data_IF_311633295545
#
_entry.id   IF_311633295545
#
_cell.length_a   1.000
_cell.length_b   1.000
_cell.length_c   1.000
_cell.angle_alpha   90.00
_cell.angle_beta   90.00
_cell.angle_gamma   90.00
#
_symmetry.space_group_name_H-M   'P 1'
#
loop_
_entity.id
_entity.type
_entity.pdbx_description
1 polymer ?
#
# COMPACT_ATOMS: atom_id res chain seq x y z
N UNK A 1 -1.58 -17.60 -6.04
CA UNK A 1 -0.80 -17.15 -7.13
C UNK A 1 -1.61 -15.26 -6.76
N UNK A 2 -0.68 -13.97 -7.41
CA UNK A 2 -2.29 -13.12 -6.44
C UNK A 2 -2.03 -12.59 -8.41
N UNK A 3 -3.24 -12.15 -8.00
CA UNK A 3 -4.31 -11.41 -10.09
C UNK A 3 -3.17 -10.42 -10.09
N UNK A 4 -2.70 -10.38 -11.34
CA UNK A 4 -1.72 -9.46 -11.80
C UNK A 4 -2.62 -7.88 -12.27
N UNK A 5 -2.68 -6.40 -12.12
CA UNK A 5 -3.65 -5.31 -12.41
C UNK A 5 -3.27 -4.59 -13.23
N UNK A 6 -3.69 -4.74 -14.84
CA UNK A 6 -3.10 -3.49 -15.91
C UNK A 6 -3.88 -2.58 -15.56
N UNK A 7 -2.91 -1.27 -15.46
CA UNK A 7 -2.68 0.26 -14.82
C UNK A 7 -2.81 1.06 -15.83
N UNK A 8 -2.22 0.31 -17.25
CA UNK A 8 -1.61 1.43 -18.21
C UNK A 8 -0.34 1.93 -18.00
N UNK A 9 0.25 1.86 -16.70
CA UNK A 9 1.43 2.21 -16.12
C UNK A 9 2.94 1.60 -17.25
N UNK A 10 3.35 2.18 -17.82
CA UNK A 10 4.27 1.24 -18.81
C UNK A 10 5.64 0.96 -17.73
N UNK A 11 6.27 -0.08 -17.87
CA UNK A 11 6.88 -0.64 -17.03
C UNK A 11 7.02 -1.02 -15.14
N UNK A 12 5.65 -0.74 -14.98
CA UNK A 12 5.03 -1.08 -13.81
C UNK A 12 4.41 -2.16 -13.74
N UNK A 13 4.36 -3.25 -13.04
CA UNK A 13 3.88 -4.49 -13.14
C UNK A 13 3.26 -4.78 -10.79
N UNK A 14 2.18 -3.99 -11.21
CA UNK A 14 1.68 -4.43 -9.77
C UNK A 14 0.44 -5.47 -9.80
N UNK A 15 0.46 -6.36 -8.70
CA UNK A 15 -0.77 -7.08 -8.37
C UNK A 15 -1.82 -6.30 -7.34
N UNK A 16 -2.73 -6.85 -7.44
CA UNK A 16 -3.77 -6.90 -6.52
C UNK A 16 -3.89 -7.13 -4.93
N UNK A 17 -3.12 -7.57 -4.58
CA UNK A 17 -2.62 -7.19 -2.91
C UNK A 17 -1.20 -5.90 -3.18
N UNK A 18 -0.76 -5.77 -3.69
CA UNK A 18 0.08 -4.36 -3.60
C UNK A 18 -0.94 -2.97 -3.85
N UNK A 19 -1.73 -3.41 -4.77
CA UNK A 19 -2.88 -2.46 -4.75
C UNK A 19 -3.49 -1.92 -3.80
N UNK A 20 -3.87 -3.21 -3.10
CA UNK A 20 -4.85 -3.24 -1.59
C UNK A 20 -3.69 -2.52 -0.46
N UNK A 21 -2.78 -2.87 -0.39
CA UNK A 21 -1.97 -2.19 0.24
C UNK A 21 -1.56 -0.84 0.07
N UNK A 22 -1.34 -0.37 -0.94
CA UNK A 22 -1.58 1.28 -1.56
C UNK A 22 -2.66 2.10 -1.32
N UNK A 23 -3.60 1.44 -1.39
CA UNK A 23 -5.13 1.85 -1.39
C UNK A 23 -5.38 2.34 0.42
N UNK A 24 -4.61 0.78 1.14
CA UNK A 24 -5.19 0.56 2.51
C UNK A 24 -3.82 2.16 3.54
N UNK A 25 -2.84 2.47 3.11
CA UNK A 25 -1.68 3.35 3.10
C UNK A 25 -2.23 4.54 3.09
N UNK A 26 -3.10 4.90 1.71
CA UNK A 26 -3.52 6.41 1.30
C UNK A 26 -4.68 6.49 2.27
N UNK A 27 -5.55 5.49 2.71
CA UNK A 27 -7.31 5.96 3.03
C UNK A 27 -6.01 6.11 4.18
N UNK A 28 -5.37 5.09 5.42
CA UNK A 28 -4.84 5.87 6.72
C UNK A 28 -4.24 7.07 6.74
N UNK A 29 -3.10 7.35 5.83
CA UNK A 29 -2.81 8.62 5.80
C UNK A 29 -4.37 9.84 5.55
N UNK A 30 -5.20 9.60 5.18
CA UNK A 30 -5.85 10.80 4.74
C UNK A 30 -6.83 10.67 6.01
N UNK A 31 -7.05 9.49 6.81
CA UNK A 31 -7.88 9.92 8.14
C UNK A 31 -7.05 10.66 9.43
N UNK A 32 -5.87 9.96 9.18
CA UNK A 32 -4.73 10.79 10.33
C UNK A 32 -4.52 12.16 10.12
N UNK A 33 -4.13 12.46 8.90
CA UNK A 33 -3.58 13.52 8.41
C UNK A 33 -4.24 14.77 7.45
N UNK A 34 -5.50 13.83 6.92
CA UNK A 34 -6.48 14.69 6.18
C UNK A 34 -5.83 14.34 4.29
N UNK A 35 -4.16 14.02 4.45
CA UNK A 35 -3.61 13.90 2.77
C UNK A 35 -3.18 12.64 3.05
N UNK A 36 -3.14 11.97 1.67
CA UNK A 36 -3.39 10.39 1.00
C UNK A 36 -1.47 10.29 1.55
N UNK A 37 -0.74 11.03 1.07
CA UNK A 37 0.69 10.80 1.16
C UNK A 37 1.70 11.78 2.65
N UNK A 38 0.83 11.54 4.05
CA UNK A 38 1.93 11.62 5.07
C UNK A 38 2.10 9.93 5.39
N UNK A 39 3.25 10.08 6.51
CA UNK A 39 3.69 9.00 7.05
C UNK A 39 3.25 8.71 7.96
N UNK A 40 2.64 7.41 8.14
CA UNK A 40 1.76 7.00 9.16
C UNK A 40 2.24 4.98 9.72
N UNK A 41 1.96 5.55 11.38
CA UNK A 41 2.97 4.38 12.10
C UNK A 41 2.10 3.24 12.01
N UNK A 42 2.44 2.10 11.56
CA UNK A 42 1.80 0.98 11.03
C UNK A 42 2.68 -0.31 11.73
N UNK A 43 2.51 -1.56 12.48
CA UNK A 43 2.48 -2.71 12.72
C UNK A 43 2.39 -3.40 10.96
N UNK A 44 3.19 -4.55 10.84
CA UNK A 44 2.83 -5.54 10.29
C UNK A 44 1.41 -6.14 10.23
N UNK A 45 1.20 -6.73 11.37
CA UNK A 45 0.16 -7.42 12.01
C UNK A 45 -1.10 -6.39 11.87
N UNK A 46 -1.29 -5.01 11.76
CA UNK A 46 -2.47 -4.15 11.53
C UNK A 46 -2.98 -4.37 9.50
N UNK A 47 -1.55 -4.05 8.99
CA UNK A 47 -1.89 -3.96 7.43
C UNK A 47 -2.22 -5.48 7.26
N UNK A 48 -1.52 -6.46 7.10
CA UNK A 48 -2.03 -7.95 7.39
C UNK A 48 -3.56 -8.05 7.39
N UNK A 49 -3.90 -7.67 8.68
CA UNK A 49 -5.20 -7.91 9.02
C UNK A 49 -6.11 -6.71 8.23
N UNK A 50 -5.96 -5.86 7.74
CA UNK A 50 -6.86 -4.81 6.85
C UNK A 50 -7.11 -5.93 5.49
N UNK A 51 -5.77 -5.79 4.63
CA UNK A 51 -5.88 -6.30 3.36
C UNK A 51 -5.80 -7.78 3.28
N UNK A 52 -6.26 -8.62 4.16
CA UNK A 52 -6.30 -10.11 3.78
C UNK A 52 -5.17 -10.83 3.67
N UNK A 53 -4.15 -10.88 4.43
CA UNK A 53 -3.24 -11.58 3.89
C UNK A 53 -2.03 -12.06 5.06
N UNK A 54 -0.77 -12.95 4.64
CA UNK A 54 -0.19 -12.52 6.11
C UNK A 54 1.01 -11.82 6.28
N UNK A 55 1.30 -11.60 7.51
CA UNK A 55 2.08 -10.85 7.53
C UNK A 55 4.02 -10.75 6.84
N UNK A 56 3.92 -11.91 6.69
CA UNK A 56 4.99 -12.14 5.52
C UNK A 56 5.01 -11.98 3.99
N UNK A 57 3.56 -11.57 4.02
CA UNK A 57 3.26 -11.53 2.33
C UNK A 57 3.43 -9.50 2.47
N UNK A 58 2.91 -9.40 3.19
CA UNK A 58 2.98 -7.68 3.99
C UNK A 58 4.71 -7.35 3.59
N UNK A 59 5.49 -8.10 4.50
CA UNK A 59 6.63 -7.42 4.58
C UNK A 59 7.42 -7.94 2.85
N UNK A 60 7.08 -8.71 2.53
CA UNK A 60 7.47 -8.99 0.58
C UNK A 60 6.90 -8.00 -0.13
N UNK A 61 5.48 -7.76 -0.28
CA UNK A 61 4.90 -6.32 -0.63
C UNK A 61 5.27 -4.99 -0.42
N UNK A 62 5.76 -4.67 1.03
CA UNK A 62 6.38 -3.59 1.17
C UNK A 62 7.76 -3.14 0.31
N UNK A 63 8.51 -4.02 0.66
CA UNK A 63 9.81 -4.72 -0.34
C UNK A 63 9.58 -3.99 -1.62
N UNK A 64 9.00 -4.64 -2.41
CA UNK A 64 8.96 -4.71 -3.47
C UNK A 64 7.99 -2.90 -3.86
N UNK A 65 6.80 -2.68 -3.30
CA UNK A 65 6.55 -1.41 -3.63
C UNK A 65 7.67 -0.48 -3.36
N UNK A 66 8.68 -0.30 -2.54
CA UNK A 66 9.72 0.55 -1.88
C UNK A 66 10.52 0.37 -3.22
N UNK A 67 10.78 -1.09 -3.45
CA UNK A 67 11.99 -1.29 -4.82
C UNK A 67 11.64 -0.31 -5.49
N UNK A 68 10.02 -0.46 -6.24
CA UNK A 68 9.69 0.10 -7.10
C UNK A 68 9.11 1.76 -7.09
N UNK A 69 9.88 2.49 -6.19
CA UNK A 69 9.41 3.52 -5.63
C UNK A 69 8.00 4.90 -5.58
N UNK A 70 6.88 3.29 -4.87
CA UNK A 70 5.60 3.69 -5.12
C UNK A 70 5.03 3.54 -3.14
N UNK A 71 6.33 3.47 -2.61
CA UNK A 71 5.98 3.79 -0.77
C UNK A 71 7.54 3.57 -0.15
N UNK A 72 7.34 5.02 1.00
CA UNK A 72 8.70 5.08 1.39
C UNK A 72 8.49 4.29 3.15
N UNK A 73 9.36 3.44 3.22
CA UNK A 73 9.48 2.86 4.41
C UNK A 73 10.46 3.97 5.63
N UNK A 74 10.24 3.74 7.06
CA UNK A 74 11.21 4.35 8.23
C UNK A 74 10.86 3.18 8.87
N UNK A 75 12.09 2.73 9.43
CA UNK A 75 11.90 2.10 10.22
C UNK A 75 12.37 2.70 11.73
N UNK A 76 11.16 2.22 12.93
CA UNK A 76 11.29 2.62 14.22
C UNK A 76 11.74 1.58 14.93
N UNK A 77 12.91 2.52 16.16
CA UNK A 77 13.24 1.27 17.16
C UNK A 77 13.39 2.14 17.80
N UNK A 78 13.14 1.50 19.27
CA UNK A 78 12.69 1.90 20.13
C UNK A 78 14.84 2.01 20.83
N UNK A 79 14.82 2.77 21.77
CA UNK A 79 16.72 2.98 22.39
C UNK A 79 16.92 1.46 22.92
N UNK A 80 16.13 0.69 23.68
CA UNK A 80 15.79 -0.51 24.17
C UNK A 80 15.96 -1.77 23.16
N UNK A 81 16.15 -1.60 21.54
CA UNK A 81 15.80 -2.73 20.12
C UNK A 81 14.33 -3.13 20.67
N UNK A 82 13.49 -2.59 21.34
CA UNK A 82 12.29 -3.28 20.92
C UNK A 82 11.54 -2.75 19.47
N UNK A 83 10.75 -3.40 18.64
CA UNK A 83 10.58 -3.35 17.45
C UNK A 83 9.41 -2.13 17.79
N UNK A 84 9.30 -0.96 16.99
CA UNK A 84 8.62 -0.25 16.74
C UNK A 84 7.54 -0.14 15.81
N UNK A 85 5.95 0.11 15.30
CA UNK A 85 5.58 -0.01 13.92
C UNK A 85 6.48 1.04 13.15
N UNK A 86 6.43 0.41 12.16
CA UNK A 86 7.52 1.05 10.58
C UNK A 86 6.23 2.30 10.33
N UNK A 87 7.22 3.19 9.81
CA UNK A 87 6.11 4.26 9.41
C UNK A 87 5.94 4.58 7.93
N UNK A 88 5.26 4.26 7.49
CA UNK A 88 4.74 4.06 5.82
C UNK A 88 4.24 5.53 5.36
N UNK A 89 4.94 5.62 3.86
CA UNK A 89 4.39 6.95 3.36
C UNK A 89 4.45 6.59 1.61
N UNK A 90 2.73 6.84 1.18
CA UNK A 90 2.59 6.54 -0.12
C UNK A 90 3.42 7.56 -1.04
N UNK A 91 4.26 7.54 -2.16
CA UNK A 91 5.07 8.13 -3.08
C UNK A 91 3.83 9.07 -3.84
N UNK A 92 3.82 10.33 -4.58
CA UNK A 92 3.09 10.45 -5.63
C UNK A 92 2.52 9.43 -6.89
N UNK A 93 3.85 8.60 -7.47
CA UNK A 93 3.94 8.00 -8.25
C UNK A 93 2.31 6.60 -7.69
N UNK A 94 2.96 6.15 -6.36
CA UNK A 94 2.08 4.99 -5.49
C UNK A 94 0.75 5.84 -5.13
N UNK A 95 0.51 7.29 -5.27
CA UNK A 95 -0.79 7.66 -4.89
C UNK A 95 -1.73 7.29 -6.57
N UNK A 96 -0.99 7.67 -7.42
CA UNK A 96 -1.35 7.85 -8.71
C UNK A 96 -1.74 6.80 -8.88
N UNK A 97 -0.95 4.91 -8.95
CA UNK A 97 -1.16 3.81 -9.18
C UNK A 97 -2.55 3.57 -7.87
N UNK A 98 -2.71 3.85 -6.80
CA UNK A 98 -3.65 3.78 -6.07
C UNK A 98 -5.16 4.50 -6.25
N UNK A 99 -5.27 5.45 -7.10
CA UNK A 99 -6.17 6.39 -7.75
C UNK A 99 -6.89 5.06 -9.38
N UNK A 100 -5.75 5.33 -9.68
CA UNK A 100 -6.33 3.99 -11.32
C UNK A 100 -6.76 3.29 -10.57
N UNK A 101 -6.08 2.07 -9.49
CA UNK A 101 -6.57 0.72 -9.29
C UNK A 101 -8.13 1.21 -8.63
N UNK A 102 -8.62 2.30 -7.80
CA UNK A 102 -9.98 2.10 -7.62
C UNK A 102 -10.87 2.90 -8.58
N UNK A 103 -10.51 3.52 -9.85
CA UNK A 103 -11.05 3.76 -11.12
C UNK A 103 -11.57 2.41 -12.09
N UNK A 104 -9.98 1.53 -11.85
CA UNK A 104 -10.30 0.33 -12.34
C UNK A 104 -11.34 -0.62 -11.77
N UNK A 105 -11.54 -0.26 -9.87
CA UNK A 105 -12.93 -1.26 -9.87
C UNK A 105 -14.24 -0.71 -9.99
N UNK A 106 -14.43 0.75 -9.43
CA UNK A 106 -15.26 1.35 -9.82
C UNK A 106 -15.94 0.70 -11.50
N UNK A 107 -15.18 0.86 -12.61
CA UNK A 107 -15.63 -0.04 -13.71
C UNK A 107 -16.02 -0.71 -14.13
N UNK A 108 -15.65 -1.84 -13.30
CA UNK A 108 -15.96 -3.27 -13.04
C UNK A 108 -17.13 -3.33 -12.35
N UNK A 109 -17.65 -2.53 -11.52
CA UNK A 109 -18.58 -2.69 -10.46
C UNK A 109 -19.45 -1.93 -11.33
N UNK A 110 -19.73 -1.10 -12.29
CA UNK A 110 -20.36 -0.74 -12.63
C UNK A 110 -21.23 -1.49 -13.81
N UNK A 111 -20.44 -2.56 -14.65
CA UNK A 111 -20.39 -3.06 -15.84
C UNK A 111 -20.85 -4.26 -15.51
N UNK A 112 -22.06 -4.57 -14.27
CA UNK A 112 -22.66 -5.76 -13.90
C UNK A 112 -23.81 -5.50 -13.81
N UNK A 113 -24.47 -4.53 -14.67
CA UNK A 113 -25.84 -4.48 -14.27
C UNK A 113 -25.77 -4.35 -16.12
#
# INVERSE_FOLDING_TARGET
MAKKVKLGVEGLKVNETECRLLAYLVQRSRELHRIGCEHVALSRKEIARAIGCSPLTVIRTCQKLEGDGLIEIRFEHLENGAQMANSYRVTALGLEVSRLYRERVAELETHIY
#
